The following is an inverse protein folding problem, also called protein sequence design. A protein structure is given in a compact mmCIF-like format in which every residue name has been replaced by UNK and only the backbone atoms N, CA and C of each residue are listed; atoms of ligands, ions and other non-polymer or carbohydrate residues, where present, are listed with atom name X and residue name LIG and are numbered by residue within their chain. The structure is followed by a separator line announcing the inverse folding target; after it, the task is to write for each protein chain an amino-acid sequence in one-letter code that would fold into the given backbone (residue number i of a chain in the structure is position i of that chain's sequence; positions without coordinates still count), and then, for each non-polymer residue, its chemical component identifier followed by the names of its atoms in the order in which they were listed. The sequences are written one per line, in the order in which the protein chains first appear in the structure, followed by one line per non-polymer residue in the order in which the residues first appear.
data_IF_470377897175
#
_entry.id   IF_470377897175
#
_cell.length_a   1.000
_cell.length_b   1.000
_cell.length_c   1.000
_cell.angle_alpha   90.00
_cell.angle_beta   90.00
_cell.angle_gamma   90.00
#
_symmetry.space_group_name_H-M   'P 1'
#
loop_
_entity.id
_entity.type
_entity.pdbx_description
1 polymer ?
#
# COMPACT_ATOMS: atom_id res chain seq x y z
N UNK A 1 34.15 -27.02 -14.61
CA UNK A 1 32.97 -27.23 -15.69
C UNK A 1 32.19 -26.27 -14.52
N UNK A 2 31.07 -25.84 -14.89
CA UNK A 2 30.56 -24.59 -13.79
C UNK A 2 29.17 -24.87 -13.85
N UNK A 3 28.97 -25.88 -12.30
CA UNK A 3 27.65 -26.56 -12.08
C UNK A 3 26.62 -25.96 -11.76
N UNK A 4 25.55 -25.84 -12.37
CA UNK A 4 24.42 -24.87 -12.43
C UNK A 4 23.83 -25.81 -11.31
N UNK A 5 23.40 -24.32 -10.06
CA UNK A 5 22.67 -25.32 -8.86
C UNK A 5 21.21 -25.11 -9.36
N UNK A 6 20.52 -26.54 -9.05
CA UNK A 6 18.82 -26.38 -9.17
C UNK A 6 18.67 -25.25 -8.16
N UNK A 7 18.08 -24.01 -8.36
CA UNK A 7 17.23 -23.06 -7.79
C UNK A 7 15.91 -23.84 -7.34
N UNK A 8 15.66 -24.63 -6.08
CA UNK A 8 14.29 -24.95 -6.23
C UNK A 8 13.15 -23.83 -5.17
N UNK A 9 12.59 -23.64 -6.29
CA UNK A 9 11.72 -22.06 -5.70
C UNK A 9 11.23 -22.50 -4.22
N UNK A 10 10.35 -23.85 -3.95
CA UNK A 10 9.65 -24.01 -2.41
C UNK A 10 11.20 -23.54 -1.39
N UNK A 11 12.21 -23.42 -1.63
CA UNK A 11 13.20 -23.34 -0.45
C UNK A 11 13.28 -21.55 -0.32
N UNK A 12 12.96 -20.67 -1.00
CA UNK A 12 13.04 -19.15 -1.25
C UNK A 12 11.63 -18.93 -0.37
N UNK A 13 11.92 -18.31 0.89
CA UNK A 13 10.86 -17.80 1.72
C UNK A 13 10.63 -16.64 1.91
N UNK A 14 10.10 -15.70 2.98
CA UNK A 14 9.82 -14.70 3.45
C UNK A 14 10.21 -13.84 1.92
N UNK A 15 9.83 -13.28 1.05
CA UNK A 15 10.21 -12.50 -0.43
C UNK A 15 11.35 -12.69 -1.24
N UNK A 16 11.76 -13.74 -0.81
CA UNK A 16 13.79 -14.31 -1.49
C UNK A 16 13.28 -14.43 -2.83
N UNK A 17 11.96 -14.67 -2.99
CA UNK A 17 11.94 -14.83 -4.08
C UNK A 17 11.56 -13.26 -5.06
N UNK A 18 11.35 -12.71 -4.87
CA UNK A 18 11.20 -10.86 -5.26
C UNK A 18 12.25 -10.54 -5.37
N UNK A 19 13.34 -10.35 -4.12
CA UNK A 19 14.53 -10.50 -3.96
C UNK A 19 15.59 -10.80 -5.83
N UNK A 20 15.68 -12.48 -5.17
CA UNK A 20 16.45 -12.60 -6.57
C UNK A 20 15.92 -12.23 -7.56
N UNK A 21 14.52 -12.24 -7.86
CA UNK A 21 14.51 -11.79 -9.22
C UNK A 21 14.87 -10.21 -9.59
N UNK A 22 14.86 -9.19 -8.67
CA UNK A 22 15.27 -8.42 -8.99
C UNK A 22 16.85 -7.88 -9.13
N UNK A 23 17.55 -9.16 -8.59
CA UNK A 23 18.85 -8.60 -8.50
C UNK A 23 19.76 -9.70 -9.71
N UNK A 24 18.80 -10.58 -10.21
CA UNK A 24 18.67 -11.01 -11.38
C UNK A 24 18.61 -10.41 -12.71
N UNK A 25 17.24 -9.21 -12.38
CA UNK A 25 17.21 -8.02 -13.26
C UNK A 25 18.22 -7.45 -13.23
N UNK A 26 18.65 -6.50 -12.46
CA UNK A 26 20.17 -5.84 -11.91
C UNK A 26 21.21 -6.15 -12.47
N UNK A 27 21.19 -7.56 -12.48
CA UNK A 27 23.03 -8.34 -13.38
C UNK A 27 22.39 -8.30 -14.36
N UNK A 28 21.58 -8.49 -14.90
CA UNK A 28 21.21 -8.52 -16.56
C UNK A 28 21.33 -6.95 -17.30
N UNK A 29 20.82 -5.94 -16.63
CA UNK A 29 20.76 -4.77 -16.92
C UNK A 29 22.70 -4.02 -17.06
N UNK A 30 22.87 -4.68 -16.39
CA UNK A 30 24.41 -4.86 -15.99
C UNK A 30 25.52 -5.27 -17.46
N UNK A 31 24.97 -6.67 -17.50
CA UNK A 31 25.72 -7.36 -18.41
C UNK A 31 25.64 -6.80 -19.87
N UNK A 32 24.42 -5.84 -20.30
CA UNK A 32 24.29 -5.97 -21.60
C UNK A 32 24.49 -6.76 -22.74
N UNK A 33 24.03 -7.93 -22.66
CA UNK A 33 23.64 -8.79 -23.39
C UNK A 33 22.34 -8.61 -24.43
N UNK A 34 22.78 -8.76 -25.99
CA UNK A 34 21.22 -8.49 -27.08
C UNK A 34 20.99 -10.07 -26.47
N UNK A 35 20.94 -11.32 -26.05
CA UNK A 35 20.09 -12.24 -25.96
C UNK A 35 19.24 -12.22 -24.89
N UNK A 36 19.30 -11.63 -23.66
CA UNK A 36 18.72 -11.30 -22.40
C UNK A 36 17.81 -10.06 -22.41
N UNK A 37 18.02 -9.02 -23.58
CA UNK A 37 17.02 -8.30 -23.66
C UNK A 37 15.51 -8.70 -23.75
N UNK A 38 15.07 -9.83 -24.92
CA UNK A 38 13.73 -10.22 -25.06
C UNK A 38 13.43 -11.13 -23.76
N UNK A 39 14.31 -11.42 -22.48
CA UNK A 39 13.96 -11.79 -21.37
C UNK A 39 13.37 -10.76 -20.32
N UNK A 40 14.16 -9.68 -20.93
CA UNK A 40 13.90 -8.50 -19.41
C UNK A 40 12.43 -8.14 -19.76
N UNK A 41 11.85 -7.48 -20.47
CA UNK A 41 10.80 -7.13 -20.54
C UNK A 41 9.98 -7.88 -19.79
N UNK A 42 9.72 -9.18 -20.45
CA UNK A 42 8.27 -9.83 -19.35
C UNK A 42 8.98 -10.15 -17.50
N UNK A 43 10.16 -10.16 -17.40
CA UNK A 43 10.80 -10.19 -16.55
C UNK A 43 10.79 -8.94 -15.13
N UNK A 44 10.66 -7.97 -16.13
CA UNK A 44 10.50 -6.54 -15.48
C UNK A 44 8.55 -6.42 -14.83
N UNK A 45 7.85 -6.76 -16.24
CA UNK A 45 6.58 -6.71 -16.20
C UNK A 45 5.91 -7.43 -14.56
N UNK A 46 6.93 -8.72 -15.00
CA UNK A 46 6.31 -10.04 -13.80
C UNK A 46 6.96 -9.34 -12.29
N UNK A 47 7.84 -8.25 -11.96
CA UNK A 47 8.36 -7.91 -11.12
C UNK A 47 7.24 -6.92 -10.59
N UNK A 48 7.17 -5.87 -11.67
CA UNK A 48 6.03 -5.03 -11.53
C UNK A 48 4.74 -5.49 -10.57
N UNK A 49 4.25 -6.73 -11.30
CA UNK A 49 2.46 -7.09 -10.79
C UNK A 49 3.41 -7.76 -9.23
N UNK A 50 4.39 -8.64 -9.50
CA UNK A 50 4.51 -8.61 -7.88
C UNK A 50 4.54 -7.72 -6.84
N UNK A 51 4.99 -6.34 -6.92
CA UNK A 51 5.44 -5.28 -6.38
C UNK A 51 3.89 -4.77 -5.88
N UNK A 52 2.88 -4.63 -6.73
CA UNK A 52 1.74 -4.05 -6.76
C UNK A 52 1.11 -5.36 -6.09
N UNK A 53 0.96 -6.62 -6.21
CA UNK A 53 0.61 -7.31 -5.28
C UNK A 53 0.70 -7.46 -3.84
N UNK A 54 2.12 -7.03 -3.51
CA UNK A 54 2.33 -7.15 -1.89
C UNK A 54 2.01 -5.29 -1.56
N UNK A 55 2.48 -4.33 -2.46
CA UNK A 55 1.84 -2.84 -2.34
C UNK A 55 0.86 -2.67 -2.46
N UNK A 56 -0.04 -3.45 -2.41
CA UNK A 56 -1.61 -2.63 -2.18
C UNK A 56 -1.92 -1.51 -1.44
N UNK A 57 -2.77 -0.25 -1.67
CA UNK A 57 -2.83 0.26 -1.53
C UNK A 57 -3.57 -0.08 0.04
N UNK A 58 -3.00 1.06 1.20
CA UNK A 58 -3.92 0.50 2.45
C UNK A 58 -4.69 1.15 2.49
N UNK A 59 -5.53 1.99 1.44
CA UNK A 59 -6.85 3.04 1.76
C UNK A 59 -7.48 2.68 0.36
N UNK A 60 -9.22 2.37 1.02
CA UNK A 60 -9.48 1.99 0.02
C UNK A 60 -10.41 3.39 -0.33
N UNK A 61 -10.71 3.37 -1.80
CA UNK A 61 -11.24 4.41 -2.87
C UNK A 61 -12.19 5.24 -2.05
N UNK A 62 -13.05 4.60 -1.11
CA UNK A 62 -14.15 5.11 -0.45
C UNK A 62 -13.87 6.15 1.35
N UNK A 63 -12.63 5.62 1.02
CA UNK A 63 -11.78 6.40 2.43
C UNK A 63 -12.44 7.80 2.30
N UNK A 64 -12.21 8.66 1.73
CA UNK A 64 -12.13 10.09 1.53
C UNK A 64 -13.45 10.96 1.61
N UNK A 65 -14.69 9.69 1.40
CA UNK A 65 -16.12 10.30 1.63
C UNK A 65 -16.81 9.43 2.40
N UNK A 66 -16.41 8.98 3.30
CA UNK A 66 -16.41 8.53 4.63
C UNK A 66 -16.13 9.76 5.64
N UNK A 67 -14.43 10.26 5.45
CA UNK A 67 -14.05 11.03 6.13
C UNK A 67 -15.45 12.29 6.06
N UNK A 68 -15.46 12.59 5.23
CA UNK A 68 -16.24 13.54 5.02
C UNK A 68 -17.89 13.70 5.56
N UNK A 69 -17.98 12.24 5.47
CA UNK A 69 -19.32 12.34 6.36
C UNK A 69 -19.29 12.27 7.60
N UNK A 70 -18.32 11.60 7.97
CA UNK A 70 -17.85 11.88 9.46
C UNK A 70 -17.59 13.17 9.98
N UNK A 71 -16.96 13.80 10.11
CA UNK A 71 -16.48 15.69 9.58
C UNK A 71 -17.75 16.51 9.83
N UNK A 72 -19.14 15.91 8.73
CA UNK A 72 -19.89 16.69 9.31
C UNK A 72 -20.90 16.70 10.23
N UNK A 73 -20.65 15.05 10.31
CA UNK A 73 -21.52 14.26 12.20
C UNK A 73 -20.99 15.25 12.87
N UNK A 74 -19.23 15.45 13.12
CA UNK A 74 -18.99 15.28 14.26
C UNK A 74 -19.18 17.02 14.31
N UNK A 75 -19.03 18.23 13.39
CA UNK A 75 -19.70 19.44 13.47
C UNK A 75 -20.87 19.56 14.18
N UNK A 76 -22.09 18.61 13.47
CA UNK A 76 -23.46 18.88 13.69
C UNK A 76 -23.59 18.93 15.64
N UNK A 77 -22.35 17.10 15.86
CA UNK A 77 -22.68 16.85 17.10
C UNK A 77 -22.23 17.80 18.28
N UNK A 78 -21.30 18.41 17.65
CA UNK A 78 -20.32 19.78 18.72
C UNK A 78 -21.33 21.08 18.40
N UNK A 79 -22.22 21.35 17.69
CA UNK A 79 -23.03 22.26 17.61
C UNK A 79 -24.04 22.12 18.95
N UNK A 80 -24.67 21.08 18.75
CA UNK A 80 -26.01 20.38 19.60
C UNK A 80 -25.62 20.33 20.69
N UNK A 81 -24.28 20.02 21.74
CA UNK A 81 -23.84 19.73 22.59
C UNK A 81 -23.28 21.43 23.06
N UNK A 82 -22.60 22.35 22.20
CA UNK A 82 -22.87 23.83 22.80
C UNK A 82 -24.19 24.28 22.83
N UNK A 83 -25.43 24.40 22.39
CA UNK A 83 -26.77 24.27 22.58
C UNK A 83 -27.35 23.96 23.65
N UNK A 84 -27.01 22.40 24.14
CA UNK A 84 -27.75 22.21 25.11
C UNK A 84 -26.96 22.70 26.30
N UNK A 85 -25.58 23.31 26.34
CA UNK A 85 -24.72 23.60 27.45
C UNK A 85 -25.37 25.19 27.63
N UNK A 86 -25.49 25.68 26.62
CA UNK A 86 -26.03 27.35 26.87
C UNK A 86 -27.05 27.16 27.87
N UNK A 87 -28.66 26.31 27.14
CA UNK A 87 -29.44 26.09 27.65
C UNK A 87 -29.37 25.89 28.94
N UNK A 88 -28.48 24.74 29.50
CA UNK A 88 -28.62 24.82 30.65
C UNK A 88 -27.76 25.90 32.04
N UNK A 89 -27.01 26.70 31.20
CA UNK A 89 -26.16 27.51 31.98
C UNK A 89 -27.53 28.57 32.30
N UNK A 90 -28.09 28.84 30.84
CA UNK A 90 -29.19 29.98 31.03
C UNK A 90 -30.43 29.81 31.92
N UNK A 91 -30.91 28.63 32.19
CA UNK A 91 -31.65 28.20 33.48
C UNK A 91 -31.31 28.05 34.46
N UNK A 92 -29.94 27.87 34.81
CA UNK A 92 -29.57 28.02 36.53
C UNK A 92 -29.44 29.63 36.35
N UNK A 93 -28.73 30.49 35.39
CA UNK A 93 -28.71 32.16 35.45
C UNK A 93 -30.23 33.14 35.95
N UNK A 94 -31.38 32.01 36.20
CA UNK A 94 -32.86 32.40 36.23
C UNK A 94 -33.46 32.36 37.42
N UNK A 95 -32.58 31.59 38.52
CA UNK A 95 -32.78 31.50 39.94
C UNK A 95 -32.10 32.56 40.88
#
# INVERSE_FOLDING_TARGET
MMELRNVRKGQLQHMEHYQFADRVLTLCKEAKTEKLTAVLGPLETAVAEEDKALNQPRTEPNTQKMREADERRDRSYQALRLAVALHLHSTDAAT
#
